data_IF_617820613692
#
_entry.id   IF_617820613692
#
_cell.length_a   1.000
_cell.length_b   1.000
_cell.length_c   1.000
_cell.angle_alpha   90.00
_cell.angle_beta   90.00
_cell.angle_gamma   90.00
#
_symmetry.space_group_name_H-M   'P 1'
#
loop_
_entity.id
_entity.type
_entity.pdbx_description
1 polymer ?
#
# COMPACT_ATOMS: atom_id res chain seq x y z
N UNK A 1 15.88 1.16 0.25
CA UNK A 1 14.49 0.44 0.14
C UNK A 1 14.78 -1.22 0.41
N UNK A 2 14.72 -1.90 -0.26
CA UNK A 2 15.47 -3.49 -0.37
C UNK A 2 15.99 -3.86 0.94
N UNK A 3 17.28 -3.04 1.15
CA UNK A 3 17.80 -3.16 2.51
C UNK A 3 17.36 -2.73 3.98
N UNK A 4 16.14 -1.92 3.58
CA UNK A 4 15.12 -1.61 5.01
C UNK A 4 13.67 -2.41 5.05
N UNK A 5 13.73 -3.49 4.01
CA UNK A 5 13.02 -4.48 4.20
C UNK A 5 13.37 -6.04 4.09
N UNK A 6 14.23 -6.34 5.12
CA UNK A 6 15.08 -7.83 4.91
C UNK A 6 14.15 -9.00 4.79
N UNK A 7 13.85 -9.86 3.65
CA UNK A 7 12.93 -10.77 3.52
C UNK A 7 12.73 -12.15 5.24
N UNK A 8 11.66 -12.44 5.55
CA UNK A 8 11.51 -13.28 6.86
C UNK A 8 11.08 -11.73 7.86
N UNK A 9 11.52 -10.56 7.85
CA UNK A 9 11.62 -9.91 9.12
C UNK A 9 10.07 -9.51 9.27
N UNK A 10 9.68 -8.83 10.49
CA UNK A 10 8.24 -8.15 10.94
C UNK A 10 8.76 -7.22 11.52
N UNK A 11 8.30 -5.91 10.92
CA UNK A 11 8.31 -4.54 11.42
C UNK A 11 6.84 -4.03 11.66
N UNK A 12 7.40 -2.88 12.51
CA UNK A 12 5.67 -1.98 12.90
C UNK A 12 5.69 -1.10 11.95
N UNK A 13 4.76 -0.87 11.03
CA UNK A 13 4.19 0.30 10.30
C UNK A 13 3.59 1.49 10.43
N UNK A 14 4.14 2.42 11.24
CA UNK A 14 3.78 3.38 12.10
C UNK A 14 2.60 4.58 11.73
N UNK A 15 2.84 4.56 10.32
CA UNK A 15 1.44 5.57 9.85
C UNK A 15 0.27 4.82 9.15
N UNK A 16 -0.79 5.58 8.91
CA UNK A 16 -2.08 5.15 8.20
C UNK A 16 -1.46 5.37 6.69
N UNK A 17 -1.95 3.90 5.84
CA UNK A 17 -1.39 4.30 4.58
C UNK A 17 -2.54 3.55 3.75
N UNK A 18 -2.44 4.51 2.63
CA UNK A 18 -3.47 4.22 1.58
C UNK A 18 -3.18 3.10 0.74
N UNK A 19 -3.58 2.09 0.19
CA UNK A 19 -3.58 1.04 -0.88
C UNK A 19 -4.88 0.67 -1.81
N UNK A 20 -4.29 0.49 -2.75
CA UNK A 20 -5.65 0.06 -3.96
C UNK A 20 -6.06 -1.71 -4.40
N UNK A 21 -6.69 -1.91 -4.09
CA UNK A 21 -6.99 -3.45 -4.91
C UNK A 21 -6.56 -3.78 -6.55
N UNK A 22 -6.57 -2.64 -6.95
CA UNK A 22 -6.35 -2.55 -8.96
C UNK A 22 -5.28 -2.14 -9.08
N UNK A 23 -4.69 -2.66 -10.24
CA UNK A 23 -3.11 -2.13 -10.35
C UNK A 23 -3.51 -1.34 -11.07
N UNK A 24 -4.16 -1.21 -12.17
CA UNK A 24 -4.87 0.11 -12.73
C UNK A 24 -4.46 1.50 -12.60
N UNK A 25 -5.04 1.43 -11.47
CA UNK A 25 -4.80 3.12 -10.42
C UNK A 25 -3.33 3.15 -9.73
N UNK A 26 -2.32 2.04 -10.05
CA UNK A 26 -0.74 2.23 -9.32
C UNK A 26 -0.29 2.80 -11.24
N UNK A 27 -0.71 2.19 -12.43
CA UNK A 27 -0.39 3.43 -13.33
C UNK A 27 -0.59 4.50 -13.20
N UNK A 28 -1.16 5.36 -12.32
CA UNK A 28 -0.90 6.67 -12.81
C UNK A 28 0.30 7.41 -12.30
N UNK A 29 0.65 8.36 -12.88
CA UNK A 29 2.47 8.79 -12.63
C UNK A 29 1.85 9.58 -10.89
N UNK A 30 0.51 10.09 -10.23
CA UNK A 30 1.01 10.06 -9.26
C UNK A 30 1.09 9.08 -7.84
N UNK A 31 1.02 7.74 -8.51
CA UNK A 31 0.89 6.55 -7.29
C UNK A 31 2.82 6.01 -8.12
N UNK A 32 2.50 4.72 -8.63
CA UNK A 32 3.66 4.32 -9.26
C UNK A 32 4.37 4.38 -10.76
N UNK A 33 3.41 4.84 -11.34
CA UNK A 33 3.51 5.33 -12.64
C UNK A 33 4.62 4.61 -13.23
N UNK A 34 5.71 5.43 -14.03
CA UNK A 34 6.40 4.55 -15.03
C UNK A 34 7.92 5.00 -15.28
N UNK A 35 8.22 5.84 -14.63
CA UNK A 35 9.55 7.00 -14.52
C UNK A 35 10.40 6.62 -13.68
N UNK A 36 11.38 6.45 -13.54
CA UNK A 36 12.65 6.86 -12.52
C UNK A 36 12.33 5.55 -11.25
N UNK A 37 13.62 5.38 -10.26
CA UNK A 37 13.38 4.26 -9.42
C UNK A 37 11.81 4.58 -8.75
N UNK A 38 11.40 3.35 -8.56
CA UNK A 38 10.20 3.15 -7.63
C UNK A 38 9.72 1.67 -7.09
N UNK A 39 8.95 1.58 -5.94
CA UNK A 39 8.74 0.42 -5.36
C UNK A 39 7.56 0.54 -5.35
N UNK A 40 6.92 -0.95 -5.44
CA UNK A 40 6.01 -1.40 -5.25
C UNK A 40 5.95 -2.47 -4.05
N UNK A 41 4.53 -2.28 -2.86
CA UNK A 41 4.41 -2.99 -1.74
C UNK A 41 3.23 -3.98 -2.14
N UNK A 42 3.10 -4.97 -2.04
CA UNK A 42 2.13 -6.37 -2.44
C UNK A 42 2.23 -6.37 -0.78
N UNK A 43 0.46 -6.19 -0.47
CA UNK A 43 0.16 -6.18 0.70
C UNK A 43 -0.82 -7.34 0.57
N UNK A 44 -0.57 -8.47 1.27
CA UNK A 44 -1.77 -9.66 1.69
C UNK A 44 -1.98 -9.30 3.16
N UNK A 45 -3.78 -9.05 3.21
CA UNK A 45 -3.88 -8.20 4.75
C UNK A 45 -5.81 -9.40 4.52
N UNK A 46 -6.38 -9.38 5.98
CA UNK A 46 -7.77 -9.42 6.28
C UNK A 46 -8.45 -8.35 6.74
N UNK A 47 -7.60 -7.15 7.28
CA UNK A 47 -7.99 -6.06 7.73
C UNK A 47 -7.68 -4.67 7.76
N UNK A 48 -7.65 -4.52 6.39
CA UNK A 48 -7.61 -3.35 5.37
C UNK A 48 -8.97 -2.90 5.68
N UNK A 49 -9.24 -1.66 5.83
CA UNK A 49 -10.67 -0.96 5.45
C UNK A 49 -11.13 -0.54 4.38
N UNK A 50 -11.64 -1.14 3.67
CA UNK A 50 -12.18 -0.21 2.61
C UNK A 50 -12.98 0.84 2.67
N UNK A 51 -12.48 2.20 1.99
CA UNK A 51 -12.99 3.24 2.39
C UNK A 51 -13.21 3.91 0.82
N UNK A 52 -13.86 3.22 0.09
CA UNK A 52 -14.26 3.76 -0.88
C UNK A 52 -15.48 4.51 -1.16
N UNK A 53 -16.42 4.61 -0.43
CA UNK A 53 -17.65 5.34 -0.33
C UNK A 53 -17.40 6.39 1.04
N UNK A 54 -16.46 6.85 1.74
CA UNK A 54 -15.65 7.63 2.21
C UNK A 54 -14.76 8.77 1.65
N UNK A 55 -14.30 7.92 0.10
CA UNK A 55 -13.16 8.89 0.10
C UNK A 55 -13.87 9.80 -1.31
N UNK A 56 -12.62 10.96 -1.37
CA UNK A 56 -12.94 11.69 -2.69
C UNK A 56 -12.81 11.09 -3.61
N UNK A 57 -11.84 10.23 -3.97
CA UNK A 57 -11.41 9.63 -5.37
C UNK A 57 -12.16 8.55 -5.65
N UNK A 58 -13.19 8.05 -6.10
CA UNK A 58 -13.82 6.87 -5.39
C UNK A 58 -13.46 5.91 -6.86
N UNK A 59 -12.97 6.41 -7.67
CA UNK A 59 -12.39 5.41 -8.68
C UNK A 59 -10.93 4.50 -8.04
N UNK A 60 -10.10 5.04 -7.50
CA UNK A 60 -9.01 4.50 -6.79
C UNK A 60 -9.45 3.02 -6.21
N UNK A 61 -10.33 2.49 -5.68
CA UNK A 61 -10.71 1.79 -5.09
C UNK A 61 -9.76 1.43 -3.75
N UNK A 62 -9.90 2.88 -3.03
CA UNK A 62 -9.04 2.84 -2.24
C UNK A 62 -9.18 1.79 -0.42
N UNK A 63 -8.36 1.64 -0.17
CA UNK A 63 -8.08 0.46 1.16
C UNK A 63 -7.14 1.24 1.65
N UNK A 64 -7.61 1.47 3.54
CA UNK A 64 -6.83 2.22 4.42
C UNK A 64 -6.45 0.87 5.42
N UNK A 65 -4.84 1.13 5.42
CA UNK A 65 -4.24 0.65 6.19
C UNK A 65 -4.33 1.50 7.63
N UNK A 66 -4.02 0.82 8.82
CA UNK A 66 -4.78 1.31 10.17
C UNK A 66 -3.19 1.55 10.77
N UNK A 67 -2.60 2.43 11.62
CA UNK A 67 -1.52 2.84 11.90
C UNK A 67 -1.14 1.64 12.86
N UNK A 68 1.13 1.26 13.01
CA UNK A 68 1.41 0.52 13.88
C UNK A 68 0.47 -1.14 13.68
N UNK A 69 0.65 -1.10 12.45
CA UNK A 69 0.11 -2.65 11.98
C UNK A 69 1.45 -3.12 11.82
N UNK A 70 1.46 -4.51 11.83
CA UNK A 70 2.65 -5.30 12.27
C UNK A 70 2.81 -5.68 10.24
N UNK A 71 3.45 -5.89 9.82
CA UNK A 71 3.76 -6.67 8.06
C UNK A 71 5.30 -7.90 8.59
N UNK A 72 4.89 -8.85 8.15
CA UNK A 72 6.28 -9.48 7.54
C UNK A 72 6.60 -9.87 5.97
N UNK A 73 7.84 -9.57 5.92
CA UNK A 73 8.48 -9.08 4.48
C UNK A 73 8.66 -10.79 4.20
N UNK A 74 8.27 -11.13 2.72
CA UNK A 74 8.10 -12.50 2.21
C UNK A 74 8.73 -12.23 1.12
#
# INVERSE_FOLDING_TARGET
MAKEYPEGKTFVWWGFSSCTSKMSVLQNEQFLGSTGPRTLFTIECDSGKDIRKYSCFQTEDEILLPAARQFKVV
#
